data_IF_451865022368
#
_entry.id   IF_451865022368
#
_cell.length_a   1.000
_cell.length_b   1.000
_cell.length_c   1.000
_cell.angle_alpha   90.00
_cell.angle_beta   90.00
_cell.angle_gamma   90.00
#
_symmetry.space_group_name_H-M   'P 1'
#
loop_
_entity.id
_entity.type
_entity.pdbx_description
1 polymer ?
#
# COMPACT_ATOMS: atom_id res chain seq x y z
N UNK A 1 1.79 11.49 14.26
CA UNK A 1 1.57 10.37 14.52
C UNK A 1 1.63 10.09 12.92
N UNK A 2 2.11 9.01 12.68
CA UNK A 2 2.73 8.13 11.33
C UNK A 2 1.69 7.07 10.82
N UNK A 3 1.34 6.99 10.06
CA UNK A 3 0.71 5.97 9.29
C UNK A 3 1.47 4.60 8.73
N UNK A 4 1.33 3.36 10.07
CA UNK A 4 2.04 2.71 10.07
C UNK A 4 1.75 1.16 9.33
N UNK A 5 3.15 0.44 8.21
CA UNK A 5 2.86 -0.38 8.01
C UNK A 5 3.44 -1.94 8.32
N UNK A 6 3.30 -3.21 9.10
CA UNK A 6 3.77 -3.89 9.91
C UNK A 6 3.89 -4.95 8.24
N UNK A 7 5.21 -5.55 7.70
CA UNK A 7 4.74 -6.48 6.73
C UNK A 7 5.14 -7.39 6.88
N UNK A 8 4.48 -8.65 6.45
CA UNK A 8 4.87 -9.93 6.54
C UNK A 8 5.48 -10.41 5.05
N UNK A 9 6.81 -10.69 4.45
CA UNK A 9 6.90 -11.00 3.12
C UNK A 9 6.72 -12.27 2.57
N UNK A 10 6.24 -12.91 1.42
CA UNK A 10 5.95 -14.37 1.44
C UNK A 10 6.52 -14.26 -0.21
N UNK A 11 6.78 -15.22 -0.80
CA UNK A 11 7.08 -15.47 -2.01
C UNK A 11 6.79 -14.73 -2.86
N UNK A 12 5.77 -14.63 -3.38
CA UNK A 12 4.83 -14.32 -4.72
C UNK A 12 4.36 -12.90 -3.98
N UNK A 13 4.35 -12.35 -2.83
CA UNK A 13 3.60 -10.75 -2.71
C UNK A 13 4.17 -10.50 -1.08
N UNK A 14 3.94 -8.91 -1.15
CA UNK A 14 4.28 -8.56 0.73
C UNK A 14 2.78 -8.45 1.12
N UNK A 15 2.43 -9.03 2.30
CA UNK A 15 1.31 -8.33 3.08
C UNK A 15 1.69 -8.07 3.94
N UNK A 16 0.74 -6.83 4.46
CA UNK A 16 0.77 -6.27 6.08
C UNK A 16 -1.01 -5.70 6.43
N UNK A 17 -0.21 -5.09 8.12
CA UNK A 17 -1.09 -4.74 8.75
C UNK A 17 -1.07 -3.09 8.83
N UNK A 18 -1.72 -2.31 8.32
CA UNK A 18 -2.11 -1.21 8.49
C UNK A 18 -2.52 0.14 8.96
N UNK A 19 -2.06 1.01 9.97
CA UNK A 19 -2.73 1.28 10.93
C UNK A 19 -2.10 3.43 10.97
N UNK A 20 -3.27 3.74 11.72
CA UNK A 20 -3.33 5.19 11.91
C UNK A 20 -4.03 5.21 12.98
N UNK A 21 -3.13 5.78 14.50
CA UNK A 21 -3.78 5.58 15.73
C UNK A 21 -4.69 5.14 16.16
N UNK A 22 -5.74 4.73 16.86
CA UNK A 22 -6.98 3.88 17.16
C UNK A 22 -7.87 3.70 15.65
N UNK A 23 -7.87 5.04 15.20
CA UNK A 23 -8.95 5.07 14.40
C UNK A 23 -8.93 4.50 12.84
N UNK A 24 -8.06 4.00 12.35
CA UNK A 24 -8.04 3.05 11.34
C UNK A 24 -7.12 1.85 11.74
N UNK A 25 -7.51 0.80 10.90
CA UNK A 25 -6.89 -0.51 10.50
C UNK A 25 -7.36 -1.40 9.42
N UNK A 26 -6.89 -1.66 8.55
CA UNK A 26 -7.06 -2.26 7.40
C UNK A 26 -5.95 -3.48 7.19
N UNK A 27 -5.70 -4.41 6.12
CA UNK A 27 -4.06 -4.95 5.38
C UNK A 27 -3.76 -3.72 4.20
N UNK A 28 -2.55 -4.47 3.77
CA UNK A 28 -2.09 -3.91 2.93
C UNK A 28 -1.84 -5.32 2.13
N UNK A 29 -1.55 -5.07 0.75
CA UNK A 29 -1.28 -5.74 -0.36
C UNK A 29 0.26 -5.24 -1.37
N UNK A 30 1.23 -5.45 -1.74
CA UNK A 30 2.42 -5.44 -2.03
C UNK A 30 3.07 -6.12 -3.30
N UNK A 31 3.98 -5.82 -3.75
CA UNK A 31 4.70 -6.82 -4.67
C UNK A 31 5.64 -7.69 -3.66
N UNK A 32 6.14 -8.87 -4.01
CA UNK A 32 7.43 -9.42 -3.04
C UNK A 32 8.60 -8.39 -2.94
N UNK A 33 9.45 -8.56 -1.75
CA UNK A 33 10.57 -7.77 -1.74
C UNK A 33 11.22 -8.37 -2.34
N UNK A 34 12.30 -7.69 -3.66
CA UNK A 34 13.51 -8.25 -4.78
C UNK A 34 14.50 -7.03 -4.63
N UNK A 35 14.98 -7.00 -3.41
CA UNK A 35 15.84 -5.80 -3.26
C UNK A 35 15.57 -4.41 -4.26
N UNK A 36 14.57 -3.74 -3.72
CA UNK A 36 14.05 -2.19 -4.10
C UNK A 36 14.33 -2.42 -5.67
N UNK A 37 13.96 -4.07 -6.39
CA UNK A 37 13.89 -3.88 -8.35
C UNK A 37 13.01 -2.76 -8.58
N UNK A 38 12.91 -2.05 -9.76
CA UNK A 38 12.00 -1.13 -10.15
C UNK A 38 11.42 -2.09 -10.90
N UNK A 39 9.76 -1.61 -10.60
CA UNK A 39 8.36 -2.11 -10.73
C UNK A 39 7.87 -3.79 -10.40
N UNK A 40 9.09 -4.45 -9.71
CA UNK A 40 9.22 -5.89 -8.98
C UNK A 40 9.56 -5.81 -7.92
N UNK A 41 9.41 -4.65 -6.57
CA UNK A 41 9.26 -4.75 -5.75
C UNK A 41 8.73 -4.61 -4.82
N UNK A 42 8.09 -4.58 -3.89
CA UNK A 42 7.83 -3.10 -2.97
C UNK A 42 8.77 -2.42 -2.41
N UNK A 43 8.60 -1.33 -1.79
CA UNK A 43 9.65 -0.69 -1.15
C UNK A 43 10.09 -0.87 -0.13
N UNK A 44 11.59 -0.57 0.17
CA UNK A 44 12.20 -0.36 1.74
C UNK A 44 11.61 -0.38 2.88
N UNK A 45 11.92 -1.02 3.87
CA UNK A 45 11.91 -0.33 5.24
C UNK A 45 12.42 0.84 5.33
N UNK A 46 11.30 1.63 6.18
CA UNK A 46 11.68 3.11 6.08
C UNK A 46 10.79 4.39 6.59
N UNK A 47 11.00 5.45 6.92
CA UNK A 47 9.99 6.75 6.85
C UNK A 47 9.90 7.23 5.72
N UNK A 48 9.17 7.67 4.74
CA UNK A 48 8.41 8.03 3.81
C UNK A 48 7.23 9.50 3.80
N UNK A 49 7.67 10.48 3.15
CA UNK A 49 6.75 12.00 3.27
C UNK A 49 5.34 11.06 2.14
N UNK A 50 4.57 11.16 2.43
CA UNK A 50 3.55 11.00 1.71
C UNK A 50 2.46 12.16 2.12
N UNK A 51 1.66 12.65 0.83
CA UNK A 51 0.46 13.51 0.31
C UNK A 51 -0.48 13.13 -0.71
N UNK A 52 -2.19 13.29 -0.24
CA UNK A 52 -2.85 13.06 -0.66
C UNK A 52 -3.12 13.70 -2.09
N UNK A 53 -2.91 13.26 -3.76
CA UNK A 53 -3.15 13.49 -4.52
C UNK A 53 -4.33 13.04 -5.87
N UNK A 54 -4.43 13.58 -6.86
CA UNK A 54 -4.99 13.45 -7.83
C UNK A 54 -4.16 12.76 -8.91
N UNK A 55 -4.20 11.43 -9.42
CA UNK A 55 -3.92 10.91 -10.65
C UNK A 55 -4.14 11.18 -11.16
N UNK A 56 -4.00 11.42 -12.89
CA UNK A 56 -4.82 10.84 -13.97
C UNK A 56 -5.17 9.69 -13.97
N UNK A 57 -4.38 8.51 -13.94
CA UNK A 57 -4.94 7.16 -13.95
C UNK A 57 -5.73 6.38 -12.72
N UNK A 58 -5.36 7.13 -11.93
CA UNK A 58 -5.65 6.37 -10.45
C UNK A 58 -6.47 7.10 -9.84
N UNK A 59 -7.07 8.47 -9.79
CA UNK A 59 -7.90 9.33 -9.43
C UNK A 59 -7.42 9.94 -7.99
N UNK A 60 -8.17 9.74 -6.89
CA UNK A 60 -7.30 9.87 -5.45
C UNK A 60 -6.53 8.96 -4.96
N UNK A 61 -5.57 9.26 -4.56
CA UNK A 61 -4.80 8.36 -4.17
C UNK A 61 -3.64 8.68 -3.21
N UNK A 62 -2.80 8.18 -2.46
CA UNK A 62 -1.70 8.56 -1.77
C UNK A 62 -0.06 8.69 -2.23
N UNK A 63 0.54 10.17 -2.44
CA UNK A 63 1.68 9.28 -3.19
C UNK A 63 3.00 9.29 -1.97
N UNK A 64 3.88 8.78 -2.07
CA UNK A 64 4.71 8.48 -1.57
C UNK A 64 6.04 8.43 -1.77
N UNK A 65 6.45 9.57 -1.59
CA UNK A 65 7.79 10.31 -1.68
C UNK A 65 9.11 9.94 -1.00
N UNK A 66 10.04 10.55 -1.85
CA UNK A 66 11.45 9.93 -1.70
C UNK A 66 11.72 8.79 -1.40
N UNK A 67 11.21 7.48 -2.14
CA UNK A 67 11.71 6.24 -2.23
C UNK A 67 12.56 6.44 -3.50
N UNK A 68 13.88 5.84 -2.51
CA UNK A 68 15.46 6.09 -3.37
C UNK A 68 15.38 4.90 -4.68
N UNK A 69 15.63 5.50 -6.32
CA UNK A 69 15.58 5.00 -6.96
C UNK A 69 14.01 4.84 -7.74
N UNK A 70 12.95 5.19 -7.05
CA UNK A 70 11.94 4.76 -7.51
C UNK A 70 10.78 6.38 -7.81
N UNK A 71 10.27 6.20 -8.49
CA UNK A 71 8.71 7.49 -8.94
C UNK A 71 7.32 6.27 -8.86
N UNK A 72 6.61 7.42 -8.84
CA UNK A 72 5.11 6.97 -8.78
C UNK A 72 4.72 6.18 -7.45
N UNK A 73 5.68 5.63 -7.07
CA UNK A 73 5.05 4.66 -5.56
C UNK A 73 3.75 5.78 -4.98
N UNK A 74 2.87 4.83 -5.07
CA UNK A 74 1.31 5.14 -4.04
C UNK A 74 0.65 3.88 -3.23
N UNK A 75 -0.43 4.87 -2.33
CA UNK A 75 -1.27 4.01 -1.70
C UNK A 75 -2.24 4.23 -2.54
N UNK A 76 -3.54 3.22 -2.98
CA UNK A 76 -4.45 3.14 -3.52
C UNK A 76 -5.35 2.08 -3.67
N UNK A 77 -6.59 1.89 -4.31
CA UNK A 77 -7.36 1.09 -3.98
C UNK A 77 -6.95 0.31 -5.70
N UNK A 78 -7.38 -1.23 -5.00
CA UNK A 78 -7.03 -2.27 -5.89
C UNK A 78 -7.23 -3.84 -5.02
N UNK A 79 -6.99 -5.06 -5.95
CA UNK A 79 -7.15 -6.23 -4.80
C UNK A 79 -5.94 -7.05 -5.23
N UNK A 80 -5.39 -6.94 -6.41
CA UNK A 80 -4.33 -7.88 -7.15
C UNK A 80 -2.92 -7.14 -7.56
N UNK A 81 -2.16 -8.36 -6.64
CA UNK A 81 -0.50 -7.69 -7.15
C UNK A 81 -0.29 -7.31 -8.79
N UNK A 82 -0.81 -8.21 -9.58
CA UNK A 82 -0.64 -8.04 -10.98
C UNK A 82 -1.36 -5.76 -11.73
N UNK A 83 -1.93 -5.70 -10.45
CA UNK A 83 -2.16 -4.56 -10.90
C UNK A 83 -1.19 -2.91 -10.43
N UNK A 84 -0.14 -3.70 -9.95
CA UNK A 84 0.73 -2.80 -9.16
C UNK A 84 1.99 -2.53 -9.72
N UNK A 85 3.02 -1.70 -9.64
CA UNK A 85 4.43 -1.59 -10.32
C UNK A 85 5.27 -1.86 -8.58
N UNK A 86 4.86 -1.72 -7.58
CA UNK A 86 4.95 -1.52 -6.48
C UNK A 86 4.59 -0.54 -5.22
N UNK A 87 3.03 0.03 -5.95
CA UNK A 87 2.60 0.63 -4.76
C UNK A 87 2.38 -0.17 -4.18
N UNK A 88 1.31 0.15 -2.87
CA UNK A 88 0.69 -0.45 -1.89
C UNK A 88 -0.76 -0.38 -1.90
N UNK A 89 -1.54 -1.40 -2.27
CA UNK A 89 -3.39 -1.98 -2.09
C UNK A 89 -3.31 -1.78 -0.69
N UNK A 90 -4.85 -1.07 -0.27
CA UNK A 90 -5.57 -1.74 1.15
C UNK A 90 -6.78 -1.91 0.54
N UNK A 91 -6.99 -2.76 1.61
CA UNK A 91 -8.15 -3.98 2.21
C UNK A 91 -8.55 -4.48 3.22
N UNK A 92 -9.97 -4.85 3.81
CA UNK A 92 -10.22 -4.86 5.05
C UNK A 92 -10.03 -7.28 5.33
N UNK A 93 -10.09 -7.46 4.43
CA UNK A 93 -9.54 -8.61 4.37
C UNK A 93 -8.39 -9.24 3.41
N UNK A 94 -8.12 -10.62 3.60
CA UNK A 94 -6.71 -11.28 2.59
C UNK A 94 -7.44 -12.24 2.56
N UNK A 95 -7.73 -12.90 1.09
CA UNK A 95 -8.31 -13.84 0.70
C UNK A 95 -7.39 -14.18 -0.61
N UNK A 96 -7.68 -15.20 -1.56
CA UNK A 96 -7.60 -15.57 -2.56
C UNK A 96 -9.03 -15.75 -2.95
N UNK A 97 -8.57 -14.15 -4.00
CA UNK A 97 -10.08 -14.18 -4.41
C UNK A 97 -10.20 -14.30 -6.44
N UNK A 98 -9.10 -14.80 -6.77
CA UNK A 98 -9.27 -15.06 -8.68
C UNK A 98 -8.78 -16.64 -8.59
N UNK A 99 -7.81 -17.20 -7.71
CA UNK A 99 -7.84 -18.86 -7.23
C UNK A 99 -6.19 -18.55 -8.20
N UNK A 100 -5.45 -17.48 -8.02
CA UNK A 100 -4.17 -18.09 -8.61
C UNK A 100 -2.90 -18.05 -7.43
N UNK A 101 -3.40 -18.57 -6.41
CA UNK A 101 -3.02 -18.70 -4.73
C UNK A 101 -2.18 -17.38 -4.12
N UNK A 102 -2.32 -16.41 -4.65
CA UNK A 102 -1.31 -15.23 -4.43
C UNK A 102 -2.99 -14.39 -3.48
N UNK A 103 -2.36 -14.57 -2.61
CA UNK A 103 -3.01 -13.63 -1.48
C UNK A 103 -3.70 -11.50 -2.46
N UNK A 104 -4.83 -11.96 -2.03
CA UNK A 104 -5.24 -10.32 -2.22
C UNK A 104 -5.59 -9.72 -1.24
N UNK A 105 -6.03 -8.24 -1.25
CA UNK A 105 -6.94 -7.77 -0.53
C UNK A 105 -8.07 -7.33 -1.03
N UNK A 106 -9.05 -7.64 0.03
CA UNK A 106 -10.76 -7.29 -0.25
C UNK A 106 -10.89 -5.68 -0.09
N UNK A 107 -12.40 -5.26 -0.62
CA UNK A 107 -13.27 -4.25 -0.12
C UNK A 107 -12.53 -2.98 0.15
N UNK A 108 -11.44 -2.83 -1.19
CA UNK A 108 -10.62 -1.99 -1.26
C UNK A 108 -10.69 -0.50 -1.34
N UNK A 109 -11.90 -0.02 -1.94
CA UNK A 109 -12.67 1.34 -2.52
C UNK A 109 -13.18 1.53 -1.30
N UNK A 110 -14.00 0.90 -0.38
CA UNK A 110 -14.41 1.57 0.64
C UNK A 110 -13.13 1.48 1.66
N UNK A 111 -12.16 0.67 2.36
CA UNK A 111 -10.98 0.78 2.80
C UNK A 111 -10.44 1.93 2.55
N UNK A 112 -9.94 2.21 1.02
CA UNK A 112 -9.22 3.58 1.31
C UNK A 112 -10.22 4.11 1.37
N UNK A 113 -11.04 4.98 1.05
CA UNK A 113 -12.16 5.98 1.69
C UNK A 113 -12.21 5.54 2.96
N UNK A 114 -11.84 4.73 4.42
CA UNK A 114 -11.87 5.30 5.49
C UNK A 114 -10.39 5.68 5.66
N UNK A 115 -9.42 5.51 5.08
CA UNK A 115 -7.96 5.65 5.31
C UNK A 115 -7.62 7.07 4.73
N UNK A 116 -8.41 7.75 3.39
CA UNK A 116 -8.58 9.03 3.27
C UNK A 116 -9.40 9.80 4.15
N UNK A 117 -10.11 9.67 5.08
CA UNK A 117 -10.99 10.20 5.65
C UNK A 117 -9.97 10.33 7.23
N UNK A 118 -9.28 9.18 7.99
CA UNK A 118 -8.43 9.40 9.33
C UNK A 118 -7.58 10.03 9.10
N UNK A 119 -6.75 9.92 7.46
CA UNK A 119 -5.31 10.59 7.60
C UNK A 119 -4.93 12.03 6.64
N UNK A 120 -4.51 13.23 7.68
CA UNK A 120 -4.47 14.42 7.12
C UNK A 120 -3.75 14.35 5.42
N UNK A 121 -3.83 15.78 4.81
CA UNK A 121 -3.16 15.95 3.73
C UNK A 121 -1.51 15.38 3.46
N UNK A 122 -1.19 15.96 4.70
CA UNK A 122 0.59 15.34 4.46
C UNK A 122 0.41 14.64 5.84
N UNK A 123 1.51 13.70 5.65
CA UNK A 123 1.96 12.93 6.97
C UNK A 123 3.24 11.80 6.83
N UNK A 124 3.81 11.05 7.57
CA UNK A 124 4.78 10.22 7.62
C UNK A 124 4.06 8.83 7.40
N UNK A 125 3.93 8.30 6.68
CA UNK A 125 4.45 6.71 6.42
C UNK A 125 5.52 5.94 7.28
N UNK A 126 5.34 5.11 7.92
CA UNK A 126 6.40 4.30 8.77
C UNK A 126 5.96 3.07 8.21
N UNK A 127 7.42 2.38 7.49
CA UNK A 127 7.44 0.78 7.23
C UNK A 127 8.07 0.27 7.60
N UNK A 128 7.89 -1.11 8.14
CA UNK A 128 8.70 -1.88 8.77
C UNK A 128 8.37 -3.40 8.63
#
# INVERSE_FOLDING_TARGET
MNLKIKRLHLDDCTIGSISYGIDFRAFTLELPWQDNIKSHSCIPAGFYQCKKIVSPSLGECIEVSNVVGRTYIRIHKGNYTYQIQGCILVGDSIKDINGDLTPDVTNSGNTFGKLMKSVPDNFVLEVS
#
